data_IF_247708101165
#
_entry.id   IF_247708101165
#
_cell.length_a   1.000
_cell.length_b   1.000
_cell.length_c   1.000
_cell.angle_alpha   90.00
_cell.angle_beta   90.00
_cell.angle_gamma   90.00
#
_symmetry.space_group_name_H-M   'P 1'
#
loop_
_entity.id
_entity.type
_entity.pdbx_description
1 polymer ?
#
# COMPACT_ATOMS: atom_id res chain seq x y z
N UNK A 1 -37.32 -23.51 67.59
CA UNK A 1 -37.12 -22.35 66.37
C UNK A 1 -35.64 -22.22 66.03
N UNK A 2 -35.45 -22.73 64.63
CA UNK A 2 -34.13 -22.53 64.11
C UNK A 2 -34.20 -21.19 63.58
N UNK A 3 -33.31 -20.50 63.60
CA UNK A 3 -32.97 -19.54 62.95
C UNK A 3 -31.85 -19.85 61.48
N UNK A 4 -32.61 -19.58 60.48
CA UNK A 4 -31.89 -19.70 59.36
C UNK A 4 -31.43 -18.51 58.67
N UNK A 5 -29.78 -18.03 59.27
CA UNK A 5 -29.06 -17.13 58.71
C UNK A 5 -29.12 -17.28 56.59
N UNK A 6 -29.44 -16.74 55.97
CA UNK A 6 -29.19 -16.56 54.15
C UNK A 6 -27.89 -16.06 54.36
N UNK A 7 -26.83 -16.09 53.98
CA UNK A 7 -25.89 -15.28 53.78
C UNK A 7 -25.82 -15.15 52.51
N UNK A 8 -25.76 -13.81 52.30
CA UNK A 8 -26.10 -12.75 50.58
C UNK A 8 -24.78 -12.63 50.59
N UNK A 9 -23.99 -13.90 49.47
CA UNK A 9 -22.56 -13.78 48.96
C UNK A 9 -23.18 -12.44 47.93
N UNK A 10 -23.02 -11.42 48.35
CA UNK A 10 -22.48 -11.07 46.79
C UNK A 10 -21.48 -10.92 46.07
N UNK A 11 -21.30 -11.25 45.00
CA UNK A 11 -20.20 -11.84 44.38
C UNK A 11 -19.92 -10.44 43.40
N UNK A 12 -19.26 -9.75 43.83
CA UNK A 12 -18.51 -8.18 43.36
C UNK A 12 -17.62 -8.54 42.52
N UNK A 13 -18.40 -8.71 40.74
CA UNK A 13 -17.26 -8.98 39.81
C UNK A 13 -16.60 -7.69 39.91
N UNK A 14 -15.39 -7.69 40.45
CA UNK A 14 -14.42 -6.71 39.92
C UNK A 14 -13.94 -6.85 37.95
N UNK A 15 -14.73 -6.00 37.54
CA UNK A 15 -14.50 -6.10 36.13
C UNK A 15 -13.28 -5.31 36.24
N UNK A 16 -11.93 -6.07 36.65
CA UNK A 16 -10.99 -4.90 36.42
C UNK A 16 -11.04 -4.74 35.23
N UNK A 17 -11.23 -3.49 34.52
CA UNK A 17 -10.91 -2.79 32.96
C UNK A 17 -9.25 -2.22 32.92
N UNK A 18 -8.27 -3.87 32.57
CA UNK A 18 -7.32 -3.76 32.71
C UNK A 18 -7.47 -2.32 31.31
N UNK A 19 -6.55 -1.33 32.22
CA UNK A 19 -6.20 -0.48 31.67
C UNK A 19 -5.34 -1.10 30.13
N UNK A 20 -6.00 -0.73 29.26
CA UNK A 20 -5.29 -1.54 27.55
C UNK A 20 -4.13 -0.69 27.88
N UNK A 21 -2.46 -1.62 27.91
CA UNK A 21 -1.72 -0.76 27.51
C UNK A 21 -1.28 -0.31 25.81
N UNK A 22 -0.66 1.27 26.13
CA UNK A 22 -0.51 1.71 24.81
C UNK A 22 0.88 0.78 24.01
N UNK A 23 0.09 0.70 22.86
CA UNK A 23 0.23 -0.52 21.86
C UNK A 23 0.90 0.84 20.86
N UNK A 24 2.31 0.50 20.00
CA UNK A 24 2.46 1.49 18.76
C UNK A 24 1.70 0.60 17.75
N UNK A 25 1.16 2.58 17.24
CA UNK A 25 0.16 2.48 16.08
C UNK A 25 0.85 2.39 14.38
N UNK A 26 0.71 0.77 14.06
CA UNK A 26 1.43 0.62 12.92
C UNK A 26 0.28 0.97 11.91
N UNK A 27 0.99 0.87 10.54
CA UNK A 27 -0.13 1.51 9.18
C UNK A 27 -0.86 0.74 9.37
N UNK A 28 -2.20 1.14 8.98
CA UNK A 28 -3.09 -0.10 8.27
C UNK A 28 -2.74 -0.68 7.68
N UNK A 29 -1.59 -0.33 6.50
CA UNK A 29 -1.43 -1.51 5.17
C UNK A 29 -0.76 -2.47 5.60
N UNK A 30 -0.13 -2.47 7.11
CA UNK A 30 0.58 -3.10 7.53
C UNK A 30 -0.26 -4.40 8.35
N UNK A 31 -1.30 -3.86 9.34
CA UNK A 31 -2.31 -4.82 10.39
C UNK A 31 -3.10 -3.77 10.80
N UNK A 32 -4.56 -4.06 10.15
CA UNK A 32 -5.55 -3.43 10.42
C UNK A 32 -5.91 -3.67 11.88
N UNK A 33 -6.85 -2.98 12.47
CA UNK A 33 -7.68 -3.19 13.82
C UNK A 33 -9.01 -2.52 13.48
N UNK A 34 -9.82 -3.20 14.60
CA UNK A 34 -11.49 -2.60 14.39
C UNK A 34 -11.22 -1.50 15.33
N UNK A 35 -12.48 -0.43 14.83
CA UNK A 35 -12.83 0.77 15.42
C UNK A 35 -12.15 0.93 16.59
N UNK A 36 -12.87 0.50 17.94
CA UNK A 36 -12.47 0.29 19.16
C UNK A 36 -11.38 0.01 19.60
N UNK A 37 -10.37 -0.96 18.72
CA UNK A 37 -9.21 -0.59 19.05
C UNK A 37 -8.58 0.30 19.57
N UNK A 38 -8.65 0.98 17.82
CA UNK A 38 -7.77 2.35 18.00
C UNK A 38 -8.63 3.33 18.81
N UNK A 39 -9.90 3.37 19.36
CA UNK A 39 -10.18 4.30 20.34
C UNK A 39 -9.78 4.19 21.58
N UNK A 40 -9.87 3.00 22.09
CA UNK A 40 -9.02 2.51 23.42
C UNK A 40 -7.28 2.42 23.17
N UNK A 41 -6.64 2.70 22.52
CA UNK A 41 -5.37 2.83 22.32
C UNK A 41 -5.48 4.75 22.46
N UNK A 42 -6.10 5.34 21.40
CA UNK A 42 -6.09 6.95 21.58
C UNK A 42 -5.68 7.37 23.21
N UNK A 43 -7.32 6.57 23.86
CA UNK A 43 -7.23 6.65 25.61
C UNK A 43 -5.94 6.34 26.13
N UNK A 44 -5.19 5.72 25.78
CA UNK A 44 -3.78 4.75 26.26
C UNK A 44 -2.60 5.63 26.10
N UNK A 45 -2.76 6.32 24.69
CA UNK A 45 -1.57 7.30 24.58
C UNK A 45 -2.04 8.66 25.13
N UNK A 46 -3.25 9.17 25.46
CA UNK A 46 -3.57 10.15 25.73
C UNK A 46 -3.07 10.00 27.14
N UNK A 47 -3.19 9.18 27.74
CA UNK A 47 -2.64 9.11 29.05
C UNK A 47 -1.12 9.76 29.04
N UNK A 48 -0.36 8.90 28.41
CA UNK A 48 1.48 8.98 27.79
C UNK A 48 1.43 10.14 28.06
N UNK A 49 0.73 11.10 26.66
CA UNK A 49 0.89 12.57 26.41
C UNK A 49 0.51 13.42 27.75
N UNK A 50 -0.05 12.99 28.43
CA UNK A 50 -0.45 14.22 30.03
C UNK A 50 0.80 13.51 31.19
N UNK A 51 1.25 11.72 30.81
CA UNK A 51 2.43 11.62 32.14
C UNK A 51 3.59 12.55 31.73
N UNK A 52 3.50 12.30 30.02
CA UNK A 52 5.17 13.62 29.85
C UNK A 52 4.78 13.94 27.88
N UNK A 53 4.60 15.43 28.35
CA UNK A 53 3.72 16.15 27.09
C UNK A 53 5.16 16.47 26.06
N UNK A 54 6.33 16.01 26.99
CA UNK A 54 7.53 16.14 25.35
C UNK A 54 7.95 15.00 24.55
N UNK A 55 7.09 13.93 25.07
CA UNK A 55 7.47 12.57 24.07
C UNK A 55 6.71 12.87 22.68
N UNK A 56 7.22 12.61 22.03
CA UNK A 56 6.98 12.88 20.35
C UNK A 56 6.11 11.71 20.04
N UNK A 57 6.34 10.52 20.59
CA UNK A 57 6.57 9.16 20.38
C UNK A 57 5.15 8.62 20.39
N UNK A 58 4.85 9.66 21.91
CA UNK A 58 3.65 9.12 22.12
C UNK A 58 2.17 10.24 21.69
N UNK A 59 2.69 11.41 21.22
CA UNK A 59 1.73 12.34 20.30
C UNK A 59 1.91 11.96 19.09
N UNK A 60 2.51 11.21 18.27
CA UNK A 60 2.33 10.33 17.09
C UNK A 60 1.22 9.25 17.24
N UNK A 61 1.94 8.08 18.13
CA UNK A 61 0.85 7.27 18.36
C UNK A 61 -0.78 7.73 18.82
N UNK A 62 -1.00 8.86 19.88
CA UNK A 62 -2.09 9.51 19.60
C UNK A 62 -2.74 9.83 18.90
N UNK A 63 -2.31 10.49 17.92
CA UNK A 63 -2.46 11.64 16.74
C UNK A 63 -3.13 10.14 15.80
N UNK A 64 -2.62 8.79 15.43
CA UNK A 64 -2.51 8.03 14.40
C UNK A 64 -3.95 7.00 15.25
N UNK A 65 -3.97 6.77 16.09
CA UNK A 65 -4.99 6.08 16.67
C UNK A 65 -6.64 6.65 16.69
N UNK A 66 -6.29 8.12 16.76
CA UNK A 66 -7.63 9.08 16.39
C UNK A 66 -8.00 9.10 15.04
N UNK A 67 -6.76 9.16 14.01
CA UNK A 67 -7.07 9.72 12.62
C UNK A 67 -7.19 8.07 12.44
N UNK A 68 -7.37 7.01 12.67
CA UNK A 68 -7.39 5.89 12.15
C UNK A 68 -9.12 4.98 12.87
N UNK A 69 -9.19 5.83 13.92
CA UNK A 69 -10.35 5.38 14.66
C UNK A 69 -11.62 6.24 13.84
N UNK A 70 -11.29 7.81 13.48
CA UNK A 70 -12.06 8.03 13.09
C UNK A 70 -12.56 8.26 11.56
N UNK A 71 -10.99 7.40 11.28
CA UNK A 71 -11.66 6.48 9.32
C UNK A 71 -12.42 6.06 9.06
N UNK A 72 -12.11 4.61 10.07
CA UNK A 72 -12.70 3.56 9.57
C UNK A 72 -14.65 3.60 10.44
N UNK A 73 -14.84 4.95 11.20
CA UNK A 73 -15.77 5.03 11.69
C UNK A 73 -16.80 6.01 10.98
N UNK A 74 -16.20 6.94 10.06
CA UNK A 74 -16.88 7.92 9.67
C UNK A 74 -16.93 7.66 7.86
N UNK A 75 -15.85 7.17 7.38
CA UNK A 75 -15.15 6.72 6.27
C UNK A 75 -14.11 7.55 5.96
N UNK A 76 -13.97 7.42 4.55
CA UNK A 76 -12.54 8.10 3.84
C UNK A 76 -13.43 9.51 3.14
N UNK A 77 -12.97 10.65 3.44
CA UNK A 77 -12.98 11.71 2.82
C UNK A 77 -13.94 13.00 3.29
N UNK A 78 -14.69 14.17 2.86
CA UNK A 78 -15.07 15.10 2.95
C UNK A 78 -16.33 14.61 4.10
N UNK A 79 -16.86 13.74 4.59
CA UNK A 79 -17.33 13.54 5.50
C UNK A 79 -16.81 13.40 6.86
N UNK A 80 -15.96 13.12 6.86
CA UNK A 80 -14.93 12.65 8.20
C UNK A 80 -14.82 13.64 9.39
N UNK A 81 -15.00 13.20 10.56
CA UNK A 81 -15.20 14.47 11.77
C UNK A 81 -13.38 14.65 11.89
N UNK A 82 -13.01 15.61 11.25
CA UNK A 82 -11.74 15.94 11.87
C UNK A 82 -11.22 17.26 13.09
N UNK A 83 -12.51 17.15 14.11
CA UNK A 83 -12.28 17.56 14.57
C UNK A 83 -11.48 17.70 16.18
N UNK A 84 -11.42 16.25 16.11
CA UNK A 84 -10.65 15.66 17.12
C UNK A 84 -8.83 15.43 17.09
N UNK A 85 -8.74 15.57 15.54
CA UNK A 85 -7.18 15.49 15.18
C UNK A 85 -6.79 16.85 14.94
N UNK A 86 -7.74 17.89 14.72
CA UNK A 86 -7.32 18.98 14.95
C UNK A 86 -6.86 19.76 16.04
N UNK A 87 -7.65 18.94 17.17
CA UNK A 87 -7.44 19.86 18.59
C UNK A 87 -6.17 19.03 19.45
N UNK A 88 -5.63 18.13 18.65
CA UNK A 88 -4.17 16.99 18.88
C UNK A 88 -3.58 17.54 18.36
N UNK A 89 -3.00 18.54 17.06
CA UNK A 89 -2.40 19.29 16.28
C UNK A 89 -2.61 20.80 17.19
N UNK A 90 -3.28 20.92 17.35
CA UNK A 90 -3.21 22.26 18.01
C UNK A 90 -2.53 22.33 19.64
N UNK A 91 -2.99 21.03 20.25
CA UNK A 91 -2.06 21.07 21.23
C UNK A 91 -0.43 20.75 21.13
N UNK A 92 -0.29 19.81 20.46
CA UNK A 92 1.38 19.66 19.98
C UNK A 92 1.85 20.99 19.36
N UNK A 93 1.13 21.63 18.57
CA UNK A 93 1.45 22.96 18.32
C UNK A 93 2.11 24.10 19.57
N UNK A 94 1.59 23.62 20.59
CA UNK A 94 1.40 24.60 21.89
C UNK A 94 2.77 23.78 22.79
N UNK A 95 2.96 22.46 23.06
CA UNK A 95 3.51 21.71 23.15
C UNK A 95 5.13 21.31 22.49
N UNK A 96 5.09 21.29 21.36
CA UNK A 96 6.35 20.91 20.14
C UNK A 96 6.31 21.23 18.81
N UNK A 97 6.58 22.88 19.01
CA UNK A 97 6.20 23.56 17.87
C UNK A 97 7.38 23.29 17.19
N UNK A 98 8.59 22.90 17.28
CA UNK A 98 9.25 22.88 16.75
C UNK A 98 9.90 20.88 16.56
N UNK A 99 9.19 20.18 16.34
CA UNK A 99 8.99 19.08 16.17
C UNK A 99 8.22 18.17 14.71
N UNK A 100 9.40 17.17 13.97
CA UNK A 100 9.12 16.06 13.31
C UNK A 100 7.69 15.58 13.67
N UNK A 101 7.16 15.01 14.61
CA UNK A 101 5.74 14.91 14.56
C UNK A 101 4.86 15.62 14.11
N UNK A 102 4.55 17.16 14.94
CA UNK A 102 4.13 17.81 14.52
C UNK A 102 3.50 18.11 13.01
N UNK A 103 4.87 17.99 12.37
CA UNK A 103 4.53 18.86 11.23
C UNK A 103 4.54 17.76 9.89
N UNK A 104 4.72 16.65 10.53
CA UNK A 104 4.40 14.97 9.93
C UNK A 104 2.87 15.29 10.14
N UNK A 105 2.16 15.26 11.11
CA UNK A 105 0.94 14.99 11.81
C UNK A 105 -0.02 16.19 10.46
N UNK A 106 0.81 17.45 10.60
CA UNK A 106 -0.04 18.30 9.67
C UNK A 106 0.04 17.99 8.01
N UNK A 107 1.41 17.58 8.06
CA UNK A 107 1.18 16.87 6.29
C UNK A 107 0.23 15.71 6.48
N UNK A 108 0.08 15.02 7.39
CA UNK A 108 -0.99 13.84 7.03
C UNK A 108 -2.61 13.97 6.85
N UNK A 109 -2.29 15.32 7.61
CA UNK A 109 -3.97 15.69 8.27
C UNK A 109 -4.67 16.69 7.11
N UNK A 110 -6.01 16.17 6.20
CA UNK A 110 -6.53 16.60 4.84
C UNK A 110 -7.53 17.23 5.99
N UNK A 111 -7.06 18.61 6.61
CA UNK A 111 -8.22 19.67 5.97
C UNK A 111 -8.53 19.98 4.85
N UNK A 112 -9.65 20.20 4.68
CA UNK A 112 -10.55 20.55 3.07
C UNK A 112 -10.16 21.93 3.12
N UNK A 113 -9.89 22.88 4.43
CA UNK A 113 -9.28 24.33 3.82
C UNK A 113 -8.03 24.45 3.66
N UNK A 114 -6.97 23.30 4.24
CA UNK A 114 -5.75 24.06 3.65
C UNK A 114 -5.22 23.28 1.95
N UNK A 115 -4.13 24.47 1.78
CA UNK A 115 -3.91 24.40 0.27
C UNK A 115 -2.57 23.60 0.36
N UNK A 116 -2.41 23.03 -0.62
CA UNK A 116 -1.49 21.59 -1.23
C UNK A 116 -0.41 22.30 -0.85
N UNK A 117 0.07 23.95 -1.03
CA UNK A 117 1.19 24.50 -0.69
C UNK A 117 1.45 24.13 0.83
N UNK A 118 0.77 24.51 1.83
CA UNK A 118 0.90 24.32 3.36
C UNK A 118 1.09 22.86 3.39
N UNK A 119 0.36 21.96 2.92
CA UNK A 119 1.21 20.38 3.25
C UNK A 119 2.33 20.00 2.82
N UNK A 120 2.64 20.80 1.66
CA UNK A 120 4.35 20.56 1.19
C UNK A 120 5.18 21.02 2.40
N UNK A 121 4.65 22.49 2.36
CA UNK A 121 5.54 23.02 3.32
C UNK A 121 5.38 22.69 4.73
N UNK A 122 4.65 21.83 5.66
CA UNK A 122 4.80 21.06 6.44
C UNK A 122 5.74 19.49 6.31
N UNK A 123 5.77 19.22 4.98
CA UNK A 123 6.37 17.92 4.23
C UNK A 123 8.04 18.47 4.33
N UNK A 124 8.25 19.10 4.06
CA UNK A 124 9.22 19.89 4.11
C UNK A 124 10.10 20.34 5.48
N UNK A 125 9.20 20.93 6.42
CA UNK A 125 9.74 21.07 7.66
C UNK A 125 9.64 19.46 8.73
N UNK A 126 9.23 18.35 8.26
CA UNK A 126 9.23 17.25 9.25
C UNK A 126 10.14 16.46 8.56
N UNK A 127 10.95 16.76 7.28
CA UNK A 127 12.06 16.46 6.83
C UNK A 127 13.80 16.89 7.50
N UNK A 128 12.84 18.19 7.67
CA UNK A 128 14.45 19.00 8.16
C UNK A 128 14.91 18.61 9.88
N UNK A 129 13.17 18.40 10.82
CA UNK A 129 13.14 17.96 11.71
C UNK A 129 13.46 16.60 11.99
N UNK A 130 13.68 15.60 10.88
CA UNK A 130 13.40 14.08 10.81
C UNK A 130 14.56 13.60 11.78
N UNK A 131 14.72 12.96 13.12
CA UNK A 131 15.54 12.34 13.84
C UNK A 131 16.30 10.66 13.03
N UNK A 132 17.16 10.95 13.06
CA UNK A 132 18.18 9.92 13.28
C UNK A 132 17.89 8.16 13.12
N UNK A 133 16.77 8.44 14.63
CA UNK A 133 16.16 7.15 14.82
C UNK A 133 14.76 7.00 14.36
N UNK A 134 14.44 7.92 14.33
CA UNK A 134 12.82 8.04 13.38
C UNK A 134 12.38 6.64 12.38
N UNK A 135 11.35 6.15 13.15
CA UNK A 135 11.35 4.83 12.21
C UNK A 135 10.48 5.03 10.75
N UNK A 136 11.20 3.77 10.56
CA UNK A 136 10.91 3.37 9.23
C UNK A 136 9.60 3.65 8.07
N UNK A 137 8.47 3.59 9.03
CA UNK A 137 7.33 4.19 8.14
C UNK A 137 7.10 5.51 8.03
N UNK A 138 7.59 6.30 9.44
CA UNK A 138 7.36 7.89 8.85
C UNK A 138 8.58 8.20 7.85
N UNK A 139 9.58 7.76 7.46
CA UNK A 139 10.53 7.91 6.74
C UNK A 139 10.20 7.47 5.58
N UNK A 140 9.61 6.38 5.16
CA UNK A 140 8.75 5.81 3.91
C UNK A 140 7.48 7.17 3.51
N UNK A 141 6.67 7.36 4.37
CA UNK A 141 5.28 8.44 4.45
C UNK A 141 6.04 9.64 3.50
N UNK A 142 7.55 10.28 4.73
CA UNK A 142 7.71 11.25 3.99
C UNK A 142 8.45 10.91 2.57
N UNK A 143 8.97 9.89 1.86
CA UNK A 143 9.63 9.61 0.52
C UNK A 143 8.57 9.64 -0.16
N UNK A 144 7.32 9.33 -0.03
CA UNK A 144 6.38 8.90 -1.07
C UNK A 144 5.28 10.23 -0.86
N UNK A 145 4.75 11.24 0.09
CA UNK A 145 5.22 13.02 -0.10
C UNK A 145 6.03 13.41 -0.92
N UNK A 146 6.95 13.64 -0.56
CA UNK A 146 7.94 14.04 -1.53
C UNK A 146 7.85 14.01 -2.74
N UNK A 147 7.84 12.37 -2.98
CA UNK A 147 7.73 12.16 -4.45
C UNK A 147 6.77 12.66 -4.79
N UNK A 148 5.99 12.66 -4.70
CA UNK A 148 4.52 13.04 -4.79
C UNK A 148 4.58 14.76 -5.32
N UNK A 149 5.31 15.56 -4.42
CA UNK A 149 5.10 17.10 -4.47
C UNK A 149 6.20 17.60 -5.31
N UNK A 150 7.83 17.07 -5.44
CA UNK A 150 8.82 17.70 -5.32
C UNK A 150 9.27 16.38 -6.22
N UNK A 151 9.08 15.97 -7.17
CA UNK A 151 9.62 14.30 -7.18
C UNK A 151 10.93 14.31 -7.71
N UNK A 152 11.60 15.35 -8.34
CA UNK A 152 12.94 15.99 -8.62
C UNK A 152 13.91 16.26 -7.51
N UNK A 153 13.43 16.36 -5.97
CA UNK A 153 14.36 16.46 -4.89
C UNK A 153 15.22 15.40 -4.81
N UNK A 154 16.28 15.75 -4.44
CA UNK A 154 17.55 14.68 -3.91
C UNK A 154 17.37 14.00 -2.73
N UNK A 155 16.23 14.02 -1.69
CA UNK A 155 16.38 13.93 -0.84
C UNK A 155 15.14 12.60 -0.79
N UNK A 156 14.35 12.49 -2.04
CA UNK A 156 13.65 11.63 -2.47
C UNK A 156 14.18 9.84 -2.25
N UNK A 157 15.07 9.81 -2.95
CA UNK A 157 16.18 9.07 -2.93
C UNK A 157 16.71 8.47 -1.87
N UNK A 158 17.11 9.68 -1.04
CA UNK A 158 17.80 9.22 0.51
C UNK A 158 16.48 8.60 1.14
N UNK A 159 15.33 9.31 1.49
CA UNK A 159 14.34 8.93 2.07
C UNK A 159 14.11 7.25 1.99
N UNK A 160 13.88 7.04 0.64
CA UNK A 160 13.45 5.97 0.22
C UNK A 160 14.46 4.66 0.33
N UNK A 161 15.85 5.06 0.20
CA UNK A 161 16.80 4.25 0.73
C UNK A 161 17.18 3.83 2.34
N UNK A 162 16.59 5.43 3.27
CA UNK A 162 16.69 5.13 4.37
C UNK A 162 15.42 4.07 4.74
N UNK A 163 14.27 4.21 4.51
CA UNK A 163 13.05 3.43 4.45
C UNK A 163 13.59 1.79 4.35
N UNK A 164 14.22 1.64 3.16
CA UNK A 164 15.14 0.28 2.72
C UNK A 164 15.80 0.00 4.13
N UNK A 165 16.65 0.67 4.57
CA UNK A 165 17.81 -0.40 5.25
C UNK A 165 16.96 -0.52 6.51
N UNK A 166 16.33 0.67 6.56
CA UNK A 166 15.43 0.33 8.05
C UNK A 166 14.09 -0.87 8.04
N UNK A 167 14.02 -1.32 6.63
CA UNK A 167 13.03 -2.61 6.57
C UNK A 167 11.78 -2.50 6.80
N UNK A 168 11.25 -0.97 6.27
CA UNK A 168 10.56 -0.36 6.63
C UNK A 168 8.71 -1.83 5.70
N UNK A 169 9.38 -2.93 4.33
CA UNK A 169 8.62 -3.67 3.79
C UNK A 169 9.11 -4.68 4.35
N UNK A 170 8.30 -5.80 4.49
CA UNK A 170 8.55 -7.44 4.44
C UNK A 170 9.19 -7.60 3.32
N UNK A 171 9.85 -8.55 4.03
CA UNK A 171 11.15 -9.24 2.31
C UNK A 171 10.08 -9.72 1.18
N UNK A 172 8.77 -9.90 1.43
CA UNK A 172 7.66 -11.07 0.47
C UNK A 172 6.98 -9.72 -0.63
N UNK A 173 7.10 -8.21 0.15
CA UNK A 173 6.49 -7.60 -0.62
C UNK A 173 7.29 -7.10 -1.69
N UNK A 174 9.00 -6.52 -0.90
CA UNK A 174 10.31 -6.38 -1.86
C UNK A 174 10.33 -7.08 -2.46
N UNK A 175 10.02 -8.36 -2.65
CA UNK A 175 10.64 -10.09 -3.53
C UNK A 175 9.31 -9.84 -4.64
N UNK A 176 7.79 -9.58 -4.50
CA UNK A 176 7.06 -9.40 -5.30
C UNK A 176 6.96 -8.12 -6.31
N UNK A 177 7.39 -7.14 -5.49
CA UNK A 177 7.62 -5.78 -6.43
C UNK A 177 8.79 -5.99 -7.25
N UNK A 178 9.96 -6.26 -6.81
CA UNK A 178 10.90 -6.93 -7.78
C UNK A 178 10.56 -7.65 -8.62
N UNK A 179 10.39 -8.67 -8.33
CA UNK A 179 9.37 -9.50 -9.91
C UNK A 179 8.77 -8.74 -10.93
N UNK A 180 7.89 -7.69 -10.50
CA UNK A 180 6.90 -7.28 -11.24
C UNK A 180 8.32 -5.94 -11.99
N UNK A 181 9.26 -5.38 -11.33
CA UNK A 181 9.76 -4.12 -11.85
C UNK A 181 10.76 -5.38 -12.92
N UNK A 182 11.84 -6.56 -12.75
CA UNK A 182 12.26 -6.92 -13.63
C UNK A 182 11.69 -7.79 -14.76
N UNK A 183 9.81 -8.02 -14.65
CA UNK A 183 9.52 -8.46 -15.85
C UNK A 183 9.13 -7.21 -16.95
N UNK A 184 8.45 -5.90 -16.59
CA UNK A 184 8.95 -4.73 -17.60
C UNK A 184 9.74 -4.36 -18.34
N UNK A 185 9.51 -4.02 -19.91
CA UNK A 185 10.30 -4.05 -20.88
C UNK A 185 11.15 -2.61 -20.38
N UNK A 186 12.59 -2.76 -21.02
CA UNK A 186 13.43 -1.08 -21.14
C UNK A 186 12.49 0.24 -21.32
N UNK A 187 12.67 1.04 -20.69
CA UNK A 187 11.71 2.39 -20.43
C UNK A 187 10.82 2.30 -20.26
N UNK A 188 10.07 1.20 -19.61
CA UNK A 188 8.63 0.95 -19.93
C UNK A 188 7.86 2.48 -18.87
N UNK A 189 6.53 2.43 -18.90
CA UNK A 189 5.56 3.18 -18.48
C UNK A 189 4.94 2.44 -17.49
N UNK A 190 5.32 2.52 -15.90
CA UNK A 190 4.10 1.87 -15.06
C UNK A 190 3.41 2.37 -14.29
N UNK A 191 2.24 2.12 -14.74
CA UNK A 191 1.42 2.53 -13.70
C UNK A 191 0.55 1.63 -12.41
N UNK A 192 0.69 2.30 -11.39
CA UNK A 192 0.34 1.29 -10.35
C UNK A 192 -0.99 2.52 -9.07
N UNK A 193 -1.19 1.51 -8.60
CA UNK A 193 -2.05 2.11 -7.45
C UNK A 193 -1.56 1.47 -6.04
N UNK A 194 -1.87 2.62 -4.91
CA UNK A 194 -1.73 1.70 -4.10
C UNK A 194 -0.05 1.76 -3.24
N UNK A 195 0.12 2.29 -2.39
CA UNK A 195 1.45 2.59 -1.58
C UNK A 195 2.18 1.12 -1.07
N UNK A 196 1.13 -0.14 -1.07
CA UNK A 196 1.78 -1.29 -1.39
C UNK A 196 2.75 -1.60 -2.59
N UNK A 197 2.17 -1.45 -3.35
CA UNK A 197 2.96 -1.74 -4.65
C UNK A 197 3.87 -0.60 -5.51
N UNK A 198 3.51 0.58 -5.13
CA UNK A 198 4.39 1.93 -5.78
C UNK A 198 5.71 2.30 -4.73
N UNK A 199 5.54 1.90 -3.71
CA UNK A 199 6.66 2.55 -2.89
C UNK A 199 7.95 1.51 -3.14
N UNK A 200 7.75 0.30 -2.54
CA UNK A 200 8.79 -1.06 -2.56
C UNK A 200 9.32 -0.81 -3.78
N UNK A 201 8.70 -0.87 -4.96
CA UNK A 201 9.64 -0.48 -6.76
C UNK A 201 10.16 0.96 -6.80
N UNK A 202 9.34 1.96 -5.64
CA UNK A 202 10.53 3.18 -5.72
C UNK A 202 11.66 2.71 -4.89
N UNK A 203 11.58 1.77 -3.86
CA UNK A 203 12.72 1.85 -3.15
C UNK A 203 14.00 1.05 -3.69
N UNK A 204 13.65 -0.03 -4.31
CA UNK A 204 14.36 -0.74 -5.01
C UNK A 204 15.02 -0.16 -6.28
N UNK A 205 14.55 1.21 -7.00
CA UNK A 205 15.08 1.35 -7.70
C UNK A 205 15.96 3.12 -7.23
N UNK A 206 15.66 3.00 -6.10
CA UNK A 206 16.64 4.48 -5.63
C UNK A 206 17.73 3.27 -4.72
N UNK A 207 17.50 2.51 -3.80
CA UNK A 207 18.35 1.80 -2.49
C UNK A 207 19.43 0.87 -3.25
N UNK A 208 18.68 0.12 -4.90
CA UNK A 208 19.54 -1.25 -4.98
C UNK A 208 19.97 -0.61 -6.51
N UNK A 209 19.54 0.26 -7.20
CA UNK A 209 19.64 0.91 -8.57
C UNK A 209 19.52 0.20 -9.82
N UNK A 210 18.20 -0.74 -9.38
CA UNK A 210 17.61 -1.33 -10.11
C UNK A 210 16.52 -0.82 -11.28
N UNK A 211 16.90 -0.85 -12.31
CA UNK A 211 15.66 -0.62 -13.06
C UNK A 211 15.16 0.68 -13.19
N UNK A 212 16.07 1.38 -13.27
CA UNK A 212 16.50 2.63 -13.10
C UNK A 212 15.37 3.76 -14.39
N UNK A 213 15.40 2.83 -15.53
CA UNK A 213 14.88 2.74 -16.64
C UNK A 213 13.20 3.29 -17.38
N UNK A 214 13.18 2.52 -15.79
CA UNK A 214 11.26 2.40 -15.74
C UNK A 214 10.62 3.50 -15.06
N UNK A 215 9.48 3.97 -15.80
CA UNK A 215 9.27 5.29 -15.09
C UNK A 215 7.91 4.62 -13.97
N UNK A 216 7.91 4.66 -12.86
CA UNK A 216 6.77 4.25 -12.00
C UNK A 216 6.00 4.95 -11.82
N UNK A 217 5.10 5.13 -12.05
CA UNK A 217 3.46 6.69 -11.78
C UNK A 217 2.48 5.92 -11.00
N UNK A 218 2.18 6.29 -9.79
CA UNK A 218 1.22 6.09 -8.70
C UNK A 218 0.49 7.08 -9.80
N UNK A 219 -0.92 6.33 -9.68
CA UNK A 219 -2.33 6.85 -10.50
C UNK A 219 -2.69 7.84 -9.44
N UNK A 220 -2.64 7.83 -8.00
CA UNK A 220 -3.04 9.09 -7.17
C UNK A 220 -2.21 10.16 -7.39
N UNK A 221 -1.18 10.10 -8.23
CA UNK A 221 0.01 11.41 -8.35
C UNK A 221 -0.35 12.43 -9.62
N UNK A 222 -1.28 11.67 -10.42
CA UNK A 222 -1.62 12.65 -11.71
C UNK A 222 -2.44 13.45 -11.58
N UNK A 223 -2.94 13.49 -10.25
CA UNK A 223 -3.71 14.85 -9.85
C UNK A 223 -3.07 15.85 -9.41
N UNK A 224 -1.51 15.68 -9.35
CA UNK A 224 -0.60 16.63 -8.55
C UNK A 224 -0.37 17.33 -9.97
N UNK A 225 -0.24 18.51 -9.65
CA UNK A 225 0.47 19.69 -11.19
C UNK A 225 1.68 19.52 -11.00
N UNK A 226 2.75 19.65 -9.88
CA UNK A 226 4.17 19.10 -9.79
C UNK A 226 5.06 18.34 -10.10
N UNK A 227 3.99 17.01 -9.97
CA UNK A 227 4.05 15.57 -10.58
C UNK A 227 4.01 15.54 -11.92
N UNK A 228 2.89 15.95 -12.50
CA UNK A 228 2.67 16.12 -13.91
C UNK A 228 3.40 16.68 -14.75
N UNK A 229 4.08 17.56 -13.91
CA UNK A 229 5.34 18.72 -14.67
C UNK A 229 6.66 18.03 -14.68
N UNK A 230 6.78 17.62 -13.64
CA UNK A 230 8.22 16.88 -13.83
C UNK A 230 7.80 15.17 -14.75
N UNK A 231 6.87 14.93 -14.35
CA UNK A 231 6.84 13.66 -15.12
C UNK A 231 6.95 13.89 -16.85
N UNK A 232 6.07 14.92 -17.30
CA UNK A 232 5.98 15.32 -18.95
C UNK A 232 7.54 16.09 -19.41
N UNK A 233 8.28 16.66 -17.91
CA UNK A 233 10.15 16.99 -18.18
C UNK A 233 10.50 16.09 -18.40
N UNK A 234 10.76 14.75 -17.81
CA UNK A 234 11.35 13.63 -17.91
C UNK A 234 10.93 12.42 -19.02
N UNK A 235 9.67 12.48 -19.27
CA UNK A 235 9.47 11.72 -20.49
C UNK A 235 9.55 12.59 -21.84
N UNK A 236 10.39 13.99 -22.16
CA UNK A 236 10.39 14.97 -22.91
C UNK A 236 8.78 15.18 -23.71
N UNK A 237 7.69 15.71 -23.47
CA UNK A 237 6.63 15.74 -23.68
C UNK A 237 5.82 16.54 -23.28
N UNK A 238 5.09 17.69 -24.51
CA UNK A 238 4.01 18.72 -23.59
C UNK A 238 3.31 18.61 -22.66
N UNK A 239 3.63 19.28 -21.41
CA UNK A 239 2.40 19.80 -19.95
C UNK A 239 1.16 19.16 -21.17
N UNK A 240 0.47 18.41 -20.12
CA UNK A 240 -0.87 18.12 -20.77
C UNK A 240 -1.39 19.33 -19.91
N UNK A 241 -2.81 20.16 -20.18
CA UNK A 241 -3.71 20.70 -19.43
C UNK A 241 -4.82 20.78 -19.66
N UNK A 242 -5.98 19.74 -18.32
CA UNK A 242 -6.86 19.50 -18.18
C UNK A 242 -7.94 20.00 -17.17
N UNK A 243 -9.27 20.74 -17.53
CA UNK A 243 -9.56 21.02 -16.43
C UNK A 243 -10.64 20.28 -15.62
N UNK A 244 -10.38 20.17 -13.97
CA UNK A 244 -11.08 19.60 -13.38
C UNK A 244 -12.46 19.34 -13.64
N UNK A 245 -12.83 20.64 -13.54
CA UNK A 245 -14.04 21.54 -13.07
C UNK A 245 -14.94 20.79 -14.36
N UNK A 246 -14.61 20.95 -15.89
CA UNK A 246 -14.91 20.23 -16.84
C UNK A 246 -15.69 19.09 -16.47
N UNK A 247 -14.88 18.08 -16.58
CA UNK A 247 -14.92 16.59 -15.64
C UNK A 247 -15.99 16.47 -14.91
N UNK A 248 -15.90 16.99 -13.47
CA UNK A 248 -16.61 16.98 -12.64
C UNK A 248 -18.11 17.24 -12.85
N UNK A 249 -18.72 18.74 -14.10
CA UNK A 249 -19.55 18.71 -14.52
C UNK A 249 -20.26 17.80 -15.64
N UNK A 250 -19.24 17.04 -15.87
CA UNK A 250 -19.28 16.18 -17.34
C UNK A 250 -20.16 14.69 -16.74
N UNK A 251 -19.25 14.51 -15.71
CA UNK A 251 -19.42 12.99 -15.10
C UNK A 251 -19.88 12.31 -13.83
N UNK A 252 -20.02 13.89 -12.78
CA UNK A 252 -20.51 13.96 -11.39
C UNK A 252 -19.57 13.12 -10.79
N UNK A 253 -19.79 12.50 -9.81
CA UNK A 253 -18.62 11.43 -9.00
C UNK A 253 -17.71 10.81 -9.57
N UNK A 254 -17.99 10.08 -10.70
CA UNK A 254 -17.02 9.50 -11.49
C UNK A 254 -15.89 9.95 -12.26
N UNK A 255 -16.00 11.51 -12.07
CA UNK A 255 -14.83 12.47 -12.64
C UNK A 255 -13.78 12.02 -12.63
N UNK A 256 -13.33 11.43 -11.84
CA UNK A 256 -11.08 11.01 -11.33
C UNK A 256 -11.54 9.85 -12.59
N UNK A 257 -12.18 8.89 -12.33
CA UNK A 257 -11.79 8.01 -13.50
C UNK A 257 -11.58 8.18 -15.16
N UNK A 258 -12.72 9.20 -15.67
CA UNK A 258 -12.60 9.97 -16.99
C UNK A 258 -11.11 10.43 -16.93
N UNK A 259 -11.36 11.45 -15.64
CA UNK A 259 -9.85 12.57 -15.45
C UNK A 259 -8.35 11.37 -15.55
N UNK A 260 -8.27 10.81 -14.84
CA UNK A 260 -7.19 9.33 -15.19
C UNK A 260 -6.88 8.96 -16.24
N UNK A 261 -7.72 8.15 -16.73
CA UNK A 261 -8.01 7.74 -18.29
C UNK A 261 -7.37 8.46 -19.28
N UNK A 262 -8.11 9.72 -19.22
CA UNK A 262 -7.27 10.73 -20.84
C UNK A 262 -5.73 11.09 -20.25
N UNK A 263 -5.43 11.78 -18.76
CA UNK A 263 -4.10 11.77 -19.15
C UNK A 263 -3.81 9.95 -19.01
N UNK A 264 -3.61 9.50 -18.96
CA UNK A 264 -3.19 7.70 -19.01
C UNK A 264 -3.02 7.68 -20.41
N UNK A 265 -3.88 8.12 -21.26
CA UNK A 265 -4.00 8.03 -22.80
C UNK A 265 -2.96 9.01 -23.39
N UNK A 266 -2.92 10.18 -22.90
CA UNK A 266 -2.16 10.85 -23.10
C UNK A 266 -0.83 10.48 -23.40
N UNK A 267 -0.33 10.13 -22.00
CA UNK A 267 0.96 9.72 -21.77
C UNK A 267 1.45 8.55 -22.60
N UNK A 268 0.62 7.40 -23.10
CA UNK A 268 1.19 6.51 -23.74
C UNK A 268 0.90 7.07 -24.66
N UNK A 269 0.17 7.95 -25.61
CA UNK A 269 0.14 8.11 -27.16
C UNK A 269 1.64 9.20 -27.37
N UNK A 270 1.82 10.13 -26.87
CA UNK A 270 2.70 10.91 -26.54
C UNK A 270 4.20 10.25 -26.22
N UNK A 271 4.40 9.49 -25.08
CA UNK A 271 5.75 8.84 -24.61
C UNK A 271 6.16 7.69 -25.52
N UNK A 272 5.22 7.26 -26.71
CA UNK A 272 5.25 5.70 -27.42
C UNK A 272 6.22 4.93 -26.16
N UNK A 273 6.44 4.77 -25.38
CA UNK A 273 6.55 3.85 -24.56
C UNK A 273 6.10 2.59 -24.25
N UNK A 274 6.69 1.44 -23.93
CA UNK A 274 5.80 0.07 -23.37
C UNK A 274 5.16 0.69 -21.86
N UNK A 275 3.86 0.09 -22.08
CA UNK A 275 2.71 1.05 -21.10
C UNK A 275 2.67 -0.96 -20.43
N UNK A 276 2.54 -0.41 -19.20
CA UNK A 276 2.38 -1.63 -17.81
C UNK A 276 1.38 -0.73 -16.80
N UNK A 277 0.46 -1.97 -16.53
CA UNK A 277 -0.51 -2.08 -15.08
C UNK A 277 -0.21 -2.31 -14.31
N UNK A 278 -0.79 -2.11 -12.96
CA UNK A 278 -0.76 -3.26 -11.99
C UNK A 278 -1.85 -3.84 -12.03
N UNK A 279 -2.22 -5.02 -11.50
CA UNK A 279 -3.15 -5.93 -12.18
C UNK A 279 -4.92 -5.71 -11.12
N UNK A 280 -4.55 -4.46 -10.33
CA UNK A 280 -6.08 -3.58 -9.66
C UNK A 280 -6.42 -2.65 -10.24
N UNK A 281 -5.70 -2.01 -11.41
CA UNK A 281 -6.18 -1.25 -11.98
C UNK A 281 -7.18 -1.66 -12.93
N UNK A 282 -8.78 -1.65 -12.64
CA UNK A 282 -9.73 -2.56 -13.21
C UNK A 282 -10.75 -1.14 -14.18
N UNK A 283 -10.47 -0.11 -13.36
CA UNK A 283 -11.52 1.07 -13.86
C UNK A 283 -11.18 1.76 -14.71
N UNK A 284 -10.20 1.62 -16.11
CA UNK A 284 -9.85 3.22 -16.70
C UNK A 284 -10.71 2.45 -18.04
N UNK A 285 -11.38 3.52 -17.65
CA UNK A 285 -12.64 3.93 -18.67
C UNK A 285 -12.33 4.18 -20.28
N UNK A 286 -11.29 4.66 -20.73
CA UNK A 286 -10.60 4.98 -21.77
C UNK A 286 -9.94 3.95 -22.42
N UNK A 287 -9.57 2.91 -21.60
CA UNK A 287 -8.93 2.04 -22.21
C UNK A 287 -9.63 1.19 -22.91
N UNK A 288 -9.32 0.15 -24.08
CA UNK A 288 -10.19 -0.52 -24.78
C UNK A 288 -9.67 -2.36 -24.04
N UNK A 289 -10.40 -2.99 -23.53
CA UNK A 289 -10.11 -4.26 -22.52
C UNK A 289 -9.14 -5.38 -23.47
N UNK A 290 -9.91 -5.41 -24.79
CA UNK A 290 -8.83 -6.09 -26.06
C UNK A 290 -7.43 -5.88 -26.26
N UNK A 291 -7.17 -4.38 -25.60
CA UNK A 291 -5.49 -4.10 -25.57
C UNK A 291 -5.14 -4.31 -24.11
N UNK A 292 -5.42 -4.98 -23.04
CA UNK A 292 -4.72 -4.75 -22.04
C UNK A 292 -4.39 -6.83 -21.75
N UNK A 293 -3.08 -7.28 -21.87
CA UNK A 293 -2.72 -8.20 -22.02
C UNK A 293 -1.88 -8.61 -20.22
N UNK A 294 -2.18 -9.72 -19.78
CA UNK A 294 -1.53 -10.09 -18.50
C UNK A 294 -0.52 -10.68 -18.90
N UNK A 295 0.78 -10.07 -18.53
CA UNK A 295 1.48 -11.44 -18.63
C UNK A 295 2.71 -11.90 -17.64
N UNK A 296 1.51 -11.83 -16.71
CA UNK A 296 1.82 -12.47 -15.26
C UNK A 296 1.46 -11.72 -14.09
N UNK A 297 2.29 -10.88 -13.04
CA UNK A 297 2.50 -10.09 -12.45
C UNK A 297 1.73 -9.08 -12.76
N UNK A 298 1.87 -8.16 -14.00
CA UNK A 298 1.93 -6.65 -14.94
C UNK A 298 0.37 -7.24 -15.74
N UNK A 299 -0.01 -6.16 -16.37
CA UNK A 299 -0.85 -5.67 -17.40
C UNK A 299 -0.13 -5.11 -18.37
N UNK A 300 -0.01 -5.72 -19.79
CA UNK A 300 0.25 -4.93 -20.45
C UNK A 300 -0.06 -4.14 -21.26
N UNK A 301 -0.49 -2.66 -21.75
CA UNK A 301 -0.72 -2.24 -23.29
C UNK A 301 -0.47 -2.81 -24.48
N UNK A 302 -0.91 -3.34 -25.30
CA UNK A 302 -0.80 -3.30 -26.61
C UNK A 302 -1.91 -3.21 -27.70
N UNK A 303 -2.02 -2.42 -28.58
CA UNK A 303 -3.14 -1.95 -29.47
C UNK A 303 -3.08 -3.20 -30.45
N UNK A 304 -1.84 -4.46 -30.76
CA UNK A 304 -1.85 -5.58 -31.70
C UNK A 304 -1.80 -6.74 -30.72
N UNK A 305 -2.74 -7.82 -31.02
CA UNK A 305 -2.78 -8.81 -30.26
C UNK A 305 -1.16 -9.37 -30.33
N UNK A 306 -0.95 -10.54 -29.51
CA UNK A 306 0.36 -11.09 -29.44
C UNK A 306 -0.17 -12.23 -28.23
N UNK A 307 1.05 -12.84 -28.40
CA UNK A 307 0.70 -14.29 -26.89
C UNK A 307 1.19 -13.96 -26.15
N UNK A 308 0.63 -13.32 -25.08
CA UNK A 308 0.62 -13.16 -23.85
C UNK A 308 1.52 -13.79 -22.87
N UNK A 309 0.55 -15.13 -23.03
CA UNK A 309 0.81 -16.35 -22.52
C UNK A 309 2.20 -16.87 -22.38
N UNK A 310 3.24 -16.86 -23.42
CA UNK A 310 4.04 -17.59 -23.91
C UNK A 310 4.97 -16.16 -22.85
N UNK A 311 4.92 -15.21 -22.69
CA UNK A 311 5.85 -14.01 -21.96
C UNK A 311 4.97 -14.25 -20.22
N UNK A 312 4.41 -14.96 -19.96
CA UNK A 312 3.73 -14.63 -18.13
C UNK A 312 4.53 -16.39 -18.16
N UNK A 313 4.41 -17.23 -19.18
CA UNK A 313 5.40 -18.09 -18.62
C UNK A 313 6.93 -17.79 -18.57
N UNK A 314 7.44 -16.92 -19.80
CA UNK A 314 9.22 -16.86 -19.58
C UNK A 314 9.59 -16.14 -18.52
N UNK A 315 8.51 -15.21 -18.09
CA UNK A 315 8.78 -14.49 -16.80
C UNK A 315 8.78 -14.87 -15.27
N UNK A 316 7.70 -16.22 -15.26
CA UNK A 316 7.21 -17.17 -14.31
C UNK A 316 8.86 -18.06 -14.52
N UNK A 317 9.52 -18.84 -15.50
CA UNK A 317 10.47 -19.73 -15.63
C UNK A 317 11.99 -18.71 -15.39
N UNK A 318 12.15 -17.77 -15.86
CA UNK A 318 13.60 -17.07 -16.29
C UNK A 318 13.13 -15.96 -15.42
N UNK A 319 12.43 -15.44 -15.39
CA UNK A 319 12.33 -14.02 -14.25
C UNK A 319 12.15 -13.71 -12.80
N UNK A 320 10.98 -14.48 -12.47
CA UNK A 320 10.50 -14.27 -11.60
C UNK A 320 11.53 -15.38 -10.22
N UNK A 321 11.42 -14.75 -9.16
CA UNK A 321 12.29 -15.40 -7.36
C UNK A 321 10.79 -16.21 -7.18
N UNK A 322 10.31 -17.20 -7.04
CA UNK A 322 9.21 -17.59 -6.74
C UNK A 322 9.17 -18.54 -5.39
N UNK A 323 10.60 -18.71 -4.81
CA UNK A 323 10.68 -19.76 -3.71
C UNK A 323 9.99 -18.85 -2.57
N UNK A 324 10.19 -17.88 -2.46
CA UNK A 324 9.84 -16.91 -0.71
C UNK A 324 8.08 -17.49 -0.70
N UNK A 325 7.64 -17.75 -2.06
CA UNK A 325 5.98 -18.13 -1.86
C UNK A 325 5.78 -19.72 -0.71
N UNK A 326 6.77 -20.03 -1.16
CA UNK A 326 6.69 -21.53 0.19
C UNK A 326 7.22 -21.39 1.01
N UNK A 327 8.34 -20.31 1.52
CA UNK A 327 9.00 -20.15 2.60
C UNK A 327 8.05 -19.95 3.71
N UNK A 328 8.06 -20.55 5.49
CA UNK A 328 7.85 -20.01 6.13
C UNK A 328 7.45 -18.95 6.30
N UNK A 329 6.18 -17.94 6.95
CA UNK A 329 6.45 -16.78 7.99
C UNK A 329 7.54 -16.45 8.47
N UNK A 330 8.48 -15.12 8.52
CA UNK A 330 9.15 -14.82 9.69
C UNK A 330 8.21 -14.03 10.69
N UNK A 331 8.43 -13.99 12.04
CA UNK A 331 7.27 -13.38 12.59
C UNK A 331 7.62 -12.29 12.75
N UNK A 332 7.90 -11.03 11.66
CA UNK A 332 7.84 -9.92 11.53
C UNK A 332 8.03 -9.59 9.95
N UNK A 333 7.28 -10.51 8.77
CA UNK A 333 6.60 -10.50 7.51
C UNK A 333 5.13 -10.65 7.65
N UNK A 334 5.00 -10.49 8.80
CA UNK A 334 3.21 -11.03 8.78
C UNK A 334 2.17 -9.62 8.39
N UNK A 335 2.70 -8.99 7.59
CA UNK A 335 1.71 -8.34 7.45
C UNK A 335 0.88 -9.16 6.01
N UNK A 336 -0.68 -8.68 6.75
CA UNK A 336 -1.87 -9.23 6.06
C UNK A 336 -1.39 -8.35 4.34
N UNK A 337 -1.36 -7.47 3.91
CA UNK A 337 -0.62 -7.27 2.81
C UNK A 337 -0.07 -7.77 2.06
N UNK A 338 1.15 -8.51 2.89
CA UNK A 338 2.05 -9.62 2.11
C UNK A 338 1.08 -10.83 1.31
N UNK A 339 -0.01 -11.28 1.86
CA UNK A 339 -0.76 -12.05 1.71
C UNK A 339 -1.43 -12.09 0.88
N UNK A 340 -2.28 -10.64 0.60
CA UNK A 340 -2.81 -10.38 -0.67
C UNK A 340 -2.27 -10.71 -1.82
N UNK A 341 -0.91 -10.16 -2.07
CA UNK A 341 -0.10 -9.83 -2.86
C UNK A 341 0.26 -11.42 -3.45
N UNK A 342 0.61 -12.16 -2.20
CA UNK A 342 1.08 -13.52 -2.50
C UNK A 342 0.16 -14.78 -3.18
N UNK A 343 -1.33 -14.25 -3.13
CA UNK A 343 -2.76 -14.67 -3.81
C UNK A 343 -2.59 -14.44 -4.73
N UNK A 344 -2.02 -13.11 -5.17
CA UNK A 344 -1.69 -12.75 -6.85
C UNK A 344 -1.66 -14.03 -7.79
N UNK A 345 -0.56 -14.61 -7.10
CA UNK A 345 0.40 -15.88 -8.13
C UNK A 345 -0.65 -16.52 -8.16
N UNK A 346 -1.70 -17.05 -7.61
CA UNK A 346 -2.65 -18.78 -7.53
C UNK A 346 -3.26 -18.67 -8.94
N UNK A 347 -3.46 -18.12 -9.86
CA UNK A 347 -4.50 -18.15 -10.69
C UNK A 347 -3.30 -18.17 -11.89
N UNK A 348 -2.36 -17.43 -12.03
CA UNK A 348 -1.38 -17.51 -12.73
C UNK A 348 -0.45 -19.33 -12.47
N UNK A 349 0.23 -19.19 -11.62
CA UNK A 349 0.66 -20.50 -11.51
C UNK A 349 -0.27 -21.79 -11.69
N UNK A 350 -1.38 -22.20 -11.33
CA UNK A 350 -2.41 -22.77 -11.51
C UNK A 350 -2.68 -23.29 -13.33
N UNK A 351 -2.71 -22.06 -13.91
CA UNK A 351 -2.86 -22.16 -15.38
C UNK A 351 -1.05 -22.42 -16.41
N UNK A 352 -0.38 -22.52 -15.52
CA UNK A 352 1.13 -22.54 -15.86
C UNK A 352 2.10 -23.94 -15.54
N UNK A 353 0.91 -24.50 -14.43
CA UNK A 353 1.10 -25.84 -13.97
C UNK A 353 0.53 -26.81 -15.30
N UNK A 354 -0.28 -26.08 -15.50
CA UNK A 354 -1.28 -27.23 -16.50
C UNK A 354 -0.70 -27.58 -17.83
N UNK A 355 -0.21 -25.87 -18.47
CA UNK A 355 0.40 -25.81 -19.38
C UNK A 355 2.07 -26.43 -19.84
N UNK A 356 2.59 -25.98 -18.44
CA UNK A 356 4.15 -27.15 -18.25
C UNK A 356 3.60 -28.91 -18.46
N UNK A 357 2.37 -29.37 -17.90
CA UNK A 357 2.07 -30.73 -18.02
C UNK A 357 1.60 -31.46 -19.34
N UNK A 358 1.22 -30.43 -19.95
CA UNK A 358 0.71 -30.61 -21.43
C UNK A 358 1.72 -30.69 -22.69
N UNK A 359 2.79 -29.62 -22.29
CA UNK A 359 3.95 -29.27 -22.92
C UNK A 359 5.21 -30.70 -22.32
N UNK A 360 4.83 -31.57 -21.25
CA UNK A 360 5.91 -32.39 -20.72
C UNK A 360 6.70 -31.49 -19.72
N UNK A 361 7.09 -30.87 -19.74
CA UNK A 361 7.89 -29.98 -18.97
C UNK A 361 7.39 -30.38 -17.49
N UNK A 362 7.98 -31.46 -16.97
CA UNK A 362 7.44 -31.96 -15.45
C UNK A 362 8.17 -31.80 -14.68
N UNK A 363 9.62 -30.97 -14.90
CA UNK A 363 9.95 -30.28 -13.53
C UNK A 363 9.35 -29.07 -13.04
N UNK A 364 9.41 -28.15 -14.14
CA UNK A 364 8.75 -27.15 -13.58
C UNK A 364 7.44 -26.87 -13.11
N UNK A 365 6.35 -28.28 -13.74
CA UNK A 365 5.02 -28.44 -13.56
C UNK A 365 5.26 -29.07 -11.64
N UNK A 366 5.90 -29.56 -11.27
CA UNK A 366 6.05 -29.93 -10.07
C UNK A 366 6.69 -28.88 -9.46
N UNK A 367 7.78 -28.10 -9.66
CA UNK A 367 8.22 -27.27 -8.92
C UNK A 367 7.39 -26.34 -8.27
N UNK A 368 6.60 -25.71 -9.59
CA UNK A 368 5.38 -24.36 -9.26
C UNK A 368 4.01 -24.91 -8.49
N UNK A 369 3.60 -26.43 -8.61
CA UNK A 369 3.24 -27.28 -8.12
C UNK A 369 2.96 -27.06 -6.00
N UNK A 370 4.41 -27.12 -5.91
CA UNK A 370 5.14 -27.59 -4.73
C UNK A 370 5.03 -25.79 -4.03
N UNK A 371 5.24 -25.25 -4.97
CA UNK A 371 5.25 -23.11 -4.39
C UNK A 371 4.22 -23.28 -4.57
N UNK A 372 3.06 -23.25 -5.27
CA UNK A 372 1.58 -22.96 -5.08
C UNK A 372 0.84 -23.63 -3.22
N UNK A 373 1.35 -25.09 -3.96
CA UNK A 373 0.62 -25.05 -2.24
C UNK A 373 1.00 -24.93 -0.69
N UNK A 374 2.21 -24.74 -1.11
CA UNK A 374 2.45 -24.36 0.44
C UNK A 374 2.03 -22.63 0.65
N UNK A 375 1.97 -22.05 -0.61
CA UNK A 375 1.20 -20.65 -0.37
C UNK A 375 -0.05 -20.68 -0.10
N UNK A 376 -1.11 -21.29 -0.31
CA UNK A 376 -2.33 -21.29 -0.29
C UNK A 376 -2.19 -22.24 1.20
N UNK A 377 -1.55 -22.94 1.53
CA UNK A 377 -1.85 -23.78 2.91
C UNK A 377 -1.21 -22.56 4.05
N UNK A 378 -0.12 -21.45 4.24
CA UNK A 378 -0.34 -20.80 4.55
C UNK A 378 -1.14 -19.57 5.12
N UNK A 379 -1.17 -18.95 3.86
CA UNK A 379 -2.11 -17.73 3.18
C UNK A 379 -3.70 -18.18 4.27
N UNK A 380 -4.55 -19.95 3.93
CA UNK A 380 -5.44 -20.41 4.28
C UNK A 380 -5.26 -20.56 5.99
N UNK A 381 -3.80 -20.43 6.52
CA UNK A 381 -3.94 -20.97 8.36
C UNK A 381 -4.17 -19.74 8.98
N UNK A 382 -4.12 -18.52 8.46
CA UNK A 382 -4.54 -16.78 9.48
C UNK A 382 -5.50 -16.20 9.38
N UNK A 383 -6.86 -16.57 8.66
CA UNK A 383 -7.84 -16.28 8.64
C UNK A 383 -9.21 -17.45 8.38
N UNK A 384 -9.82 -17.86 9.49
CA UNK A 384 -10.96 -19.09 9.99
C UNK A 384 -11.83 -18.81 9.35
N UNK A 385 -12.29 -18.03 9.30
CA UNK A 385 -14.01 -17.53 8.90
C UNK A 385 -14.29 -16.99 7.32
N UNK A 386 -13.07 -16.34 6.62
CA UNK A 386 -13.36 -16.53 5.35
C UNK A 386 -12.18 -17.41 4.28
N UNK A 387 -11.77 -18.94 4.96
CA UNK A 387 -10.85 -19.47 5.00
C UNK A 387 -11.07 -20.53 4.43
N UNK A 388 -12.49 -21.28 4.76
CA UNK A 388 -13.32 -22.08 4.06
C UNK A 388 -13.74 -22.06 2.57
N UNK A 389 -14.32 -20.79 2.30
CA UNK A 389 -14.83 -20.53 1.00
C UNK A 389 -13.46 -20.83 0.20
N UNK A 390 -12.24 -19.52 0.69
CA UNK A 390 -11.29 -19.40 -0.17
C UNK A 390 -10.72 -21.09 -0.22
N UNK A 391 -10.07 -21.33 0.78
CA UNK A 391 -9.66 -23.01 0.54
C UNK A 391 -10.30 -23.95 -0.52
N UNK A 392 -11.94 -23.53 -0.60
CA UNK A 392 -12.08 -24.77 -1.07
C UNK A 392 -12.29 -24.46 -2.49
N UNK A 393 -12.13 -23.52 -2.85
CA UNK A 393 -11.76 -22.64 -3.96
C UNK A 393 -10.41 -23.11 -4.32
N UNK A 394 -9.26 -22.76 -3.64
CA UNK A 394 -8.03 -23.36 -4.18
C UNK A 394 -7.89 -25.17 -4.29
N UNK A 395 -8.35 -25.25 -3.15
CA UNK A 395 -8.86 -26.74 -3.19
C UNK A 395 -8.65 -27.56 -4.41
N UNK A 396 -9.87 -26.82 -4.81
CA UNK A 396 -10.70 -27.24 -6.59
C UNK A 396 -9.92 -26.60 -7.86
N UNK A 397 -8.88 -25.69 -7.42
CA UNK A 397 -8.17 -25.14 -8.29
C UNK A 397 -7.25 -26.51 -8.36
N UNK A 398 -6.38 -26.79 -7.65
CA UNK A 398 -5.02 -27.58 -7.55
C UNK A 398 -5.77 -28.82 -7.65
N UNK A 399 -6.93 -29.38 -7.56
CA UNK A 399 -7.70 -30.82 -8.18
C UNK A 399 -7.45 -30.66 -9.55
N UNK A 400 -8.61 -29.48 -9.99
CA UNK A 400 -8.93 -29.55 -11.17
C UNK A 400 -7.43 -29.41 -11.99
N UNK A 401 -6.51 -29.58 -11.19
CA UNK A 401 -5.18 -29.13 -12.06
C UNK A 401 -4.08 -30.69 -12.11
N UNK A 402 -4.56 -31.29 -11.63
CA UNK A 402 -4.20 -32.91 -10.88
C UNK A 402 -4.48 -33.85 -12.45
N UNK A 403 -6.61 -33.44 -12.48
CA UNK A 403 -7.15 -34.39 -13.72
C UNK A 403 -6.43 -34.05 -14.81
#
# INVERSE_FOLDING_TARGET
>A
MRKTIVMMLTLVCNLTVRAQQAETIESFIANSHEPEWYAAQAEAWQKRVNENPQDQWAWRNLFRATCYHDQFTGGWGENQDESRTADIIRKMEATLPNSYVLNLSKGRFCLTTDSAARRGDNIYKAIEYLPEDACAEDINYLACRLWCIDPDNKDVGNLFSGAYKKRWFPARIMQFSRNMLLSLQSGALYFANGDAVTAPMKMIQEALKERQDVTIIPISYLHVESFMKALCKRLNIDPLSLNVQNYGDKYGEDWYKHYESDIIMYLIKESKRPTYFSTDILSLTALDKDSIYNEGLVLKYSPKPYNNFDVAMHNVKEVYSLEYLAEPDLVYDSWETSEMLDMNHVTLLANLISKFRKNGDAFQAERLYRILSKCVERCVSKNPKETEKRKAYYENLLKGQLQ
#
